data_IF_891606889243
#
_entry.id   IF_891606889243
#
_cell.length_a   1.000
_cell.length_b   1.000
_cell.length_c   1.000
_cell.angle_alpha   90.00
_cell.angle_beta   90.00
_cell.angle_gamma   90.00
#
_symmetry.space_group_name_H-M   'P 1'
#
loop_
_entity.id
_entity.type
_entity.pdbx_description
1 polymer ?
#
# COMPACT_ATOMS: atom_id res chain seq x y z
N UNK A 1 10.92 8.43 19.72
CA UNK A 1 11.81 8.29 18.59
C UNK A 1 12.52 6.91 18.31
N UNK A 2 13.66 7.18 19.85
CA UNK A 2 14.50 6.29 19.81
C UNK A 2 13.66 5.34 20.95
N UNK A 3 13.17 5.28 21.24
CA UNK A 3 12.69 4.04 21.84
C UNK A 3 11.73 3.58 21.30
N UNK A 4 10.77 3.89 19.96
CA UNK A 4 10.38 2.84 19.38
C UNK A 4 11.43 1.76 18.71
N UNK A 5 12.47 2.49 17.99
CA UNK A 5 13.43 2.06 17.49
C UNK A 5 14.39 0.53 18.49
N UNK A 6 14.65 1.11 19.47
CA UNK A 6 15.19 -0.25 20.73
C UNK A 6 14.22 -1.09 20.87
N UNK A 7 12.63 -0.87 20.82
CA UNK A 7 11.55 -2.03 20.83
C UNK A 7 11.50 -2.70 19.67
N UNK A 8 11.64 -2.13 18.61
CA UNK A 8 11.86 -2.41 17.24
C UNK A 8 13.12 -3.82 16.87
N UNK A 9 14.14 -3.22 17.62
CA UNK A 9 15.13 -3.75 18.10
C UNK A 9 15.45 -4.84 18.85
N UNK A 10 15.15 -4.83 20.19
CA UNK A 10 14.67 -5.88 20.55
C UNK A 10 13.65 -7.14 20.12
N UNK A 11 12.28 -6.91 19.60
CA UNK A 11 12.00 -7.85 19.53
C UNK A 11 12.72 -8.41 18.25
N UNK A 12 12.81 -8.04 17.05
CA UNK A 12 13.61 -8.58 15.86
C UNK A 12 14.89 -9.71 16.12
N UNK A 13 15.52 -9.25 17.66
CA UNK A 13 16.52 -9.94 18.24
C UNK A 13 16.17 -11.08 18.53
N UNK A 14 14.82 -10.44 19.53
CA UNK A 14 14.17 -11.87 20.46
C UNK A 14 13.37 -13.12 19.14
N UNK A 15 12.96 -12.47 18.29
CA UNK A 15 12.61 -13.59 17.16
C UNK A 15 13.58 -14.38 16.29
N UNK A 16 15.04 -14.05 16.11
CA UNK A 16 16.24 -14.38 15.35
C UNK A 16 16.58 -15.01 16.39
N UNK A 17 16.60 -14.67 17.39
CA UNK A 17 17.95 -15.78 18.62
C UNK A 17 16.92 -17.12 19.03
N UNK A 18 15.56 -16.88 19.13
CA UNK A 18 14.79 -18.06 19.38
C UNK A 18 14.73 -18.80 18.29
N UNK A 19 14.94 -18.32 17.08
CA UNK A 19 15.15 -19.25 15.84
C UNK A 19 13.23 -19.08 15.32
N UNK A 20 12.26 -18.56 16.02
CA UNK A 20 10.95 -18.51 15.47
C UNK A 20 11.09 -17.85 14.08
N UNK A 21 11.53 -17.37 13.54
CA UNK A 21 11.82 -16.54 12.60
C UNK A 21 13.26 -16.89 11.94
N UNK A 22 13.13 -16.74 10.25
CA UNK A 22 13.93 -17.03 9.32
C UNK A 22 14.83 -15.69 9.20
N UNK A 23 13.91 -14.39 9.08
CA UNK A 23 14.22 -13.31 8.91
C UNK A 23 13.62 -12.32 9.12
N UNK A 24 13.17 -11.21 9.22
CA UNK A 24 12.56 -9.71 9.45
C UNK A 24 12.87 -8.74 8.54
N UNK A 25 11.82 -8.14 8.04
CA UNK A 25 11.78 -7.18 7.03
C UNK A 25 11.13 -6.33 7.85
N UNK A 26 12.24 -4.78 7.85
CA UNK A 26 11.90 -3.43 8.14
C UNK A 26 12.71 -2.51 7.45
N UNK A 27 13.22 -1.71 7.93
CA UNK A 27 13.57 -0.24 7.11
C UNK A 27 15.26 -0.20 7.57
N UNK A 28 16.32 0.07 7.17
CA UNK A 28 17.14 1.11 7.72
C UNK A 28 17.77 2.40 7.33
N UNK A 29 18.58 3.01 7.95
CA UNK A 29 18.75 4.52 7.40
C UNK A 29 19.30 4.09 6.46
N UNK A 30 19.89 5.50 5.37
CA UNK A 30 20.16 5.08 4.25
C UNK A 30 21.35 6.43 4.26
N UNK A 31 22.02 6.92 2.91
CA UNK A 31 23.07 7.52 3.63
C UNK A 31 22.59 9.27 3.30
N UNK A 32 21.21 9.61 2.73
CA UNK A 32 20.87 10.59 2.53
C UNK A 32 19.91 10.60 3.93
N UNK A 33 19.65 11.72 4.19
CA UNK A 33 18.27 12.18 5.35
C UNK A 33 17.20 11.91 5.39
N UNK A 34 16.46 11.51 3.79
CA UNK A 34 15.64 11.58 3.76
C UNK A 34 14.99 10.04 2.99
N UNK A 35 16.35 8.92 3.06
CA UNK A 35 16.30 7.79 2.68
C UNK A 35 16.14 6.57 3.65
N UNK A 36 14.93 5.97 3.84
CA UNK A 36 14.93 5.11 4.91
C UNK A 36 14.31 4.00 4.11
N UNK A 37 15.30 3.13 3.49
CA UNK A 37 14.67 2.05 2.19
C UNK A 37 14.51 0.80 2.98
N UNK A 38 14.06 -0.16 2.46
CA UNK A 38 13.97 -1.77 2.87
C UNK A 38 14.60 -2.54 3.73
N UNK A 39 15.11 -2.95 4.21
CA UNK A 39 16.06 -3.86 5.02
C UNK A 39 15.37 -5.10 5.29
N UNK A 40 16.21 -6.39 5.09
CA UNK A 40 16.22 -7.49 5.51
C UNK A 40 16.96 -8.43 6.35
N UNK A 41 17.15 -8.44 7.43
CA UNK A 41 18.31 -9.38 7.90
C UNK A 41 17.66 -10.09 8.51
N UNK A 42 18.46 -11.41 9.08
CA UNK A 42 18.48 -12.72 9.28
C UNK A 42 19.36 -13.10 10.33
N UNK A 43 20.30 -12.17 10.32
CA UNK A 43 21.32 -12.48 11.64
C UNK A 43 21.16 -11.69 13.22
N UNK A 44 21.38 -11.93 14.50
CA UNK A 44 20.90 -11.26 15.29
C UNK A 44 21.78 -9.77 15.62
N UNK A 45 23.28 -10.27 15.12
CA UNK A 45 24.32 -9.32 14.94
C UNK A 45 23.83 -7.72 13.80
N UNK A 46 22.95 -8.17 13.33
CA UNK A 46 22.56 -6.69 11.99
C UNK A 46 21.07 -6.33 12.85
N UNK A 47 20.67 -6.24 13.98
CA UNK A 47 19.72 -5.77 14.37
C UNK A 47 19.49 -4.26 14.53
N UNK A 48 20.98 -3.77 14.83
CA UNK A 48 21.14 -2.63 15.13
C UNK A 48 20.57 -2.00 13.83
N UNK A 49 21.56 -2.23 12.64
CA UNK A 49 20.85 -2.15 11.41
C UNK A 49 19.26 -1.36 11.02
N UNK A 50 18.31 -1.83 11.41
CA UNK A 50 16.64 -1.26 12.38
C UNK A 50 16.56 0.10 12.28
N UNK A 51 15.89 0.65 11.64
CA UNK A 51 15.84 1.85 11.99
C UNK A 51 14.12 2.33 11.38
N UNK A 52 13.39 3.42 11.86
CA UNK A 52 12.39 3.78 11.50
C UNK A 52 12.11 5.11 11.59
N UNK A 53 11.32 6.21 10.64
CA UNK A 53 11.51 7.23 10.74
C UNK A 53 10.20 7.61 9.57
N UNK A 54 9.62 9.09 9.42
CA UNK A 54 8.75 9.89 8.60
C UNK A 54 9.41 9.85 7.23
N UNK A 55 10.43 9.29 6.88
CA UNK A 55 10.77 8.57 5.63
C UNK A 55 10.70 7.04 5.20
N UNK A 56 10.43 6.10 6.11
CA UNK A 56 9.91 5.26 5.87
C UNK A 56 8.11 4.51 4.77
N UNK A 57 8.49 5.39 3.98
CA UNK A 57 8.00 5.48 2.78
C UNK A 57 7.34 4.53 2.60
N UNK A 58 8.19 3.26 2.07
CA UNK A 58 8.04 2.05 1.41
C UNK A 58 6.97 1.10 2.24
N UNK A 59 6.19 0.23 1.12
CA UNK A 59 5.68 -0.78 1.76
C UNK A 59 6.05 -1.77 1.42
N UNK A 60 6.52 -2.47 2.67
CA UNK A 60 7.31 -4.29 2.16
C UNK A 60 6.67 -5.08 2.09
N UNK A 61 5.56 -5.12 1.78
CA UNK A 61 4.45 -6.24 2.07
C UNK A 61 4.45 -7.13 0.44
N UNK A 62 5.09 -6.29 -0.75
CA UNK A 62 5.12 -7.21 -2.09
C UNK A 62 6.38 -7.96 -1.69
N UNK A 63 7.37 -7.43 -0.54
CA UNK A 63 8.77 -8.49 -0.86
C UNK A 63 8.34 -9.84 -0.11
N UNK A 64 7.36 -10.21 0.97
CA UNK A 64 6.53 -11.47 1.25
C UNK A 64 6.31 -12.02 -0.29
N UNK A 65 5.82 -11.63 -1.49
CA UNK A 65 6.04 -12.38 -2.46
C UNK A 65 7.22 -13.35 -3.02
N UNK A 66 8.13 -13.07 -2.61
CA UNK A 66 9.52 -13.45 -2.95
C UNK A 66 9.57 -14.70 -1.75
N UNK A 67 8.84 -15.11 -0.74
CA UNK A 67 8.96 -15.95 0.02
C UNK A 67 7.81 -16.57 0.30
N UNK A 68 6.90 -16.69 -1.16
CA UNK A 68 5.47 -17.27 -1.17
C UNK A 68 5.15 -18.66 -0.85
N UNK A 69 6.50 -19.06 -1.65
CA UNK A 69 6.92 -20.67 -1.86
C UNK A 69 8.14 -21.46 -0.51
N UNK A 70 8.33 -20.78 0.49
CA UNK A 70 8.97 -20.91 1.48
C UNK A 70 8.46 -21.54 2.56
N UNK A 71 8.79 -22.52 3.59
CA UNK A 71 8.42 -23.18 4.90
C UNK A 71 8.99 -22.39 5.69
N UNK A 72 9.99 -20.89 5.73
CA UNK A 72 10.67 -20.56 6.39
C UNK A 72 9.31 -19.30 6.66
N UNK A 73 8.93 -19.10 8.06
CA UNK A 73 8.81 -18.07 8.93
C UNK A 73 9.41 -16.54 8.62
N UNK A 74 8.80 -15.61 8.12
CA UNK A 74 9.61 -14.45 8.05
C UNK A 74 8.53 -13.35 9.15
N UNK A 75 9.26 -12.44 9.96
CA UNK A 75 8.74 -11.07 10.44
C UNK A 75 8.98 -9.96 10.09
N UNK A 76 7.91 -9.04 9.46
CA UNK A 76 7.69 -7.79 8.99
C UNK A 76 6.62 -6.80 9.86
N UNK A 77 7.38 -5.70 10.05
CA UNK A 77 7.32 -4.52 10.38
C UNK A 77 6.35 -3.74 9.52
N UNK A 78 5.07 -3.58 10.63
CA UNK A 78 4.38 -2.80 9.36
C UNK A 78 3.38 -1.63 9.45
N UNK A 79 3.15 -0.59 9.03
CA UNK A 79 2.16 0.64 8.90
C UNK A 79 0.31 -0.09 8.94
N UNK A 80 0.22 0.80 9.60
CA UNK A 80 -1.87 1.15 8.89
C UNK A 80 -1.88 0.13 7.62
N UNK A 81 -1.52 1.12 6.58
CA UNK A 81 -1.33 0.62 4.50
C UNK A 81 -0.20 -0.44 4.50
N UNK A 82 0.21 -0.92 5.36
CA UNK A 82 1.16 -2.32 5.26
C UNK A 82 -0.23 -3.37 5.67
N UNK A 83 -0.24 -3.33 6.79
CA UNK A 83 -0.91 -4.44 7.36
C UNK A 83 -2.41 -4.53 6.53
N UNK A 84 -3.03 -3.74 5.57
CA UNK A 84 -3.70 -3.92 4.54
C UNK A 84 -3.71 -4.97 3.70
N UNK A 85 -2.26 -4.26 3.14
CA UNK A 85 -1.64 -5.48 2.26
C UNK A 85 -1.26 -6.49 2.72
N UNK A 86 -1.00 -6.66 3.79
CA UNK A 86 -0.84 -8.39 4.43
C UNK A 86 -1.89 -9.37 4.33
N UNK A 87 -3.50 -8.34 4.17
CA UNK A 87 -4.23 -8.76 4.90
C UNK A 87 -4.99 -9.44 3.33
N UNK A 88 -4.69 -8.27 2.38
CA UNK A 88 -4.73 -8.92 1.09
C UNK A 88 -3.74 -9.81 0.46
N UNK A 89 -2.63 -9.75 0.63
CA UNK A 89 -1.84 -11.23 0.47
C UNK A 89 -2.14 -12.87 1.15
N UNK A 90 -2.80 -12.55 2.01
CA UNK A 90 -3.34 -13.85 3.00
C UNK A 90 -4.72 -14.38 2.21
N UNK A 91 -5.63 -12.73 1.97
CA UNK A 91 -6.95 -13.32 1.22
C UNK A 91 -6.63 -13.59 0.01
N UNK A 92 -5.27 -13.67 -0.69
CA UNK A 92 -5.26 -13.44 -1.84
C UNK A 92 -4.97 -14.91 -1.85
N UNK A 93 -4.12 -16.03 -0.54
CA UNK A 93 -3.55 -17.04 -0.67
C UNK A 93 -1.91 -17.31 -1.43
N UNK A 94 -1.62 -15.89 -1.11
CA UNK A 94 -0.22 -15.88 -1.74
C UNK A 94 0.88 -15.82 -0.84
N UNK A 95 0.13 -15.62 1.04
CA UNK A 95 0.82 -15.80 1.92
C UNK A 95 0.17 -16.93 3.23
N UNK A 96 0.62 -17.69 3.80
CA UNK A 96 -0.39 -18.07 4.44
C UNK A 96 0.42 -16.98 6.21
N UNK A 97 -1.14 -17.71 6.72
CA UNK A 97 -0.64 -16.42 8.05
C UNK A 97 0.32 -17.27 9.10
N UNK A 98 0.29 -18.02 9.28
CA UNK A 98 1.28 -18.86 9.80
C UNK A 98 2.71 -18.98 9.89
N UNK A 99 2.94 -18.28 8.50
CA UNK A 99 4.31 -18.05 7.64
C UNK A 99 4.88 -16.59 8.10
N UNK A 100 4.37 -15.68 8.87
CA UNK A 100 4.40 -14.36 8.68
C UNK A 100 4.00 -13.69 10.37
N UNK A 101 5.15 -13.61 10.93
CA UNK A 101 4.92 -12.56 12.46
C UNK A 101 4.87 -11.03 11.62
N UNK A 102 3.28 -10.46 11.98
CA UNK A 102 3.30 -9.35 11.91
C UNK A 102 3.52 -8.32 12.79
N UNK A 103 4.16 -7.09 12.93
CA UNK A 103 4.55 -6.13 14.15
C UNK A 103 3.95 -5.23 13.80
N UNK A 104 2.98 -4.55 14.23
CA UNK A 104 2.35 -2.94 14.01
C UNK A 104 3.19 -2.00 13.98
N UNK A 105 3.40 -1.30 13.88
CA UNK A 105 4.02 0.62 14.16
C UNK A 105 2.98 1.58 14.35
N UNK A 106 3.24 2.56 14.93
CA UNK A 106 2.85 3.64 15.07
C UNK A 106 3.33 4.43 13.81
N UNK A 107 2.22 5.26 12.95
CA UNK A 107 2.71 5.78 12.19
C UNK A 107 2.91 6.90 12.05
N UNK A 108 3.77 7.85 11.31
CA UNK A 108 3.57 9.86 11.39
C UNK A 108 2.97 10.12 10.59
N UNK A 109 2.72 9.42 9.33
CA UNK A 109 2.47 10.14 8.17
C UNK A 109 4.11 10.08 7.58
N UNK A 110 3.95 9.49 6.00
CA UNK A 110 4.85 9.62 5.45
C UNK A 110 5.54 11.02 4.41
N UNK A 111 6.38 11.41 4.80
CA UNK A 111 7.11 12.78 4.18
C UNK A 111 7.81 12.87 2.79
N UNK A 112 6.80 13.82 1.64
CA UNK A 112 7.05 14.24 0.53
C UNK A 112 8.60 14.61 0.76
N UNK A 113 9.49 13.78 0.21
CA UNK A 113 11.03 14.47 0.29
C UNK A 113 10.75 15.26 -0.69
N UNK A 114 10.50 15.44 -2.31
CA UNK A 114 10.80 16.13 -2.71
C UNK A 114 10.33 17.75 -3.06
N UNK A 115 8.93 18.18 -1.71
CA UNK A 115 8.35 19.13 -1.11
C UNK A 115 9.52 19.97 -0.30
N UNK A 116 10.21 19.03 0.55
CA UNK A 116 11.04 19.70 1.61
C UNK A 116 11.85 21.06 1.24
N UNK A 117 11.72 21.95 1.81
CA UNK A 117 12.85 22.99 1.53
C UNK A 117 13.33 23.22 2.74
N UNK A 118 13.43 22.88 4.12
CA UNK A 118 14.38 22.80 4.85
C UNK A 118 14.11 21.56 6.18
N UNK A 119 14.90 20.49 5.45
CA UNK A 119 15.35 19.69 6.72
C UNK A 119 15.32 19.27 7.77
N UNK A 120 15.81 20.54 8.27
CA UNK A 120 16.21 20.53 10.20
C UNK A 120 14.65 21.04 10.72
N UNK A 121 13.91 21.37 9.80
CA UNK A 121 12.66 21.71 10.42
C UNK A 121 12.02 20.50 10.54
N UNK A 122 12.05 19.96 11.06
CA UNK A 122 11.43 17.90 11.40
C UNK A 122 10.14 18.65 11.97
N UNK A 123 9.34 19.50 12.50
CA UNK A 123 8.19 20.00 13.25
C UNK A 123 7.12 20.66 11.55
N UNK A 124 7.90 20.59 10.49
CA UNK A 124 7.02 21.34 9.37
C UNK A 124 7.14 20.41 8.08
N UNK A 125 7.43 19.38 8.08
CA UNK A 125 8.09 17.96 7.17
C UNK A 125 6.63 18.29 6.36
N UNK A 126 6.24 18.37 4.82
CA UNK A 126 5.32 18.21 4.14
C UNK A 126 4.95 16.93 3.75
N UNK A 127 3.59 16.37 4.38
CA UNK A 127 3.22 14.55 4.19
C UNK A 127 2.74 14.56 2.31
N UNK A 128 3.36 13.16 2.04
CA UNK A 128 2.77 12.98 0.62
C UNK A 128 1.38 13.21 1.18
N UNK A 129 0.50 13.27 0.00
CA UNK A 129 -1.35 13.48 -0.57
C UNK A 129 -1.38 12.31 -0.42
N UNK A 130 -1.09 11.03 -0.24
CA UNK A 130 -1.98 9.84 0.48
C UNK A 130 -1.80 9.27 1.60
N UNK A 131 -1.20 9.83 2.50
CA UNK A 131 -1.13 10.08 3.81
C UNK A 131 -1.93 11.21 4.46
N UNK A 132 -2.27 12.37 3.97
CA UNK A 132 -3.07 13.76 4.10
C UNK A 132 -4.68 12.72 3.64
N UNK A 133 -5.13 11.80 3.14
CA UNK A 133 -5.90 11.02 2.67
C UNK A 133 -6.00 9.68 3.15
N UNK A 134 -5.33 9.64 4.25
CA UNK A 134 -5.31 8.17 5.19
C UNK A 134 -6.84 7.53 5.93
N UNK A 135 -6.42 6.71 5.92
CA UNK A 135 -8.35 6.23 6.56
C UNK A 135 -7.48 5.15 7.63
N UNK A 136 -6.67 4.74 7.44
CA UNK A 136 -5.74 3.50 8.42
C UNK A 136 -4.63 4.29 8.34
N UNK A 137 -4.51 5.30 9.63
CA UNK A 137 -3.32 5.11 10.16
C UNK A 137 -2.72 4.01 11.21
N UNK A 138 -3.49 3.52 11.49
CA UNK A 138 -3.11 2.38 12.55
C UNK A 138 -3.40 0.84 11.58
N UNK A 139 -2.55 0.12 12.29
CA UNK A 139 -2.87 -1.25 11.66
C UNK A 139 -3.63 -1.89 11.78
N UNK A 140 -4.40 -2.42 10.65
CA UNK A 140 -5.83 -3.61 10.61
C UNK A 140 -5.40 -4.71 11.57
N UNK A 141 -4.27 -5.23 10.57
CA UNK A 141 -3.53 -6.55 11.31
C UNK A 141 -2.34 -6.72 11.67
N UNK A 142 -1.85 -7.17 12.97
CA UNK A 142 -1.08 -7.43 13.74
C UNK A 142 -0.67 -8.84 14.63
N UNK A 143 0.18 -9.11 14.99
CA UNK A 143 0.32 -10.33 15.92
C UNK A 143 1.12 -9.43 17.47
N UNK A 144 1.84 -8.56 17.10
CA UNK A 144 2.02 -7.69 18.28
C UNK A 144 1.98 -6.12 17.82
N UNK A 145 1.85 -5.29 18.52
CA UNK A 145 1.81 -4.18 18.37
C UNK A 145 2.80 -3.34 19.46
N UNK A 146 3.43 -2.56 18.73
CA UNK A 146 5.01 -1.79 19.44
C UNK A 146 3.61 -0.27 19.60
N UNK A 147 4.80 0.71 20.29
CA UNK A 147 4.70 1.98 20.49
C UNK A 147 3.36 2.72 21.28
N UNK A 148 2.59 1.71 21.90
CA UNK A 148 1.39 1.57 22.32
C UNK A 148 0.14 2.21 20.84
N UNK A 149 0.29 1.84 19.95
CA UNK A 149 -0.51 1.94 18.79
C UNK A 149 -1.68 0.62 18.99
N UNK A 150 -2.78 1.43 18.58
CA UNK A 150 -4.03 0.64 18.02
C UNK A 150 -4.24 -0.68 17.31
N UNK A 151 -4.62 -1.68 17.22
CA UNK A 151 -4.79 -2.43 15.95
C UNK A 151 -6.80 -2.33 15.97
N UNK A 152 -6.84 -1.57 14.58
CA UNK A 152 -8.11 -1.64 14.29
C UNK A 152 -9.02 -1.80 13.37
N UNK A 153 -10.21 -2.43 12.71
CA UNK A 153 -10.09 -3.03 11.67
C UNK A 153 -10.99 -1.38 11.03
N UNK A 154 -11.20 -0.71 11.85
CA UNK A 154 -12.22 0.46 11.28
C UNK A 154 -11.18 1.90 11.19
N UNK A 155 -11.58 2.57 10.43
CA UNK A 155 -10.76 3.67 10.13
C UNK A 155 -10.63 4.86 11.63
N UNK A 156 -9.88 5.15 11.77
CA UNK A 156 -9.12 5.87 13.18
C UNK A 156 -8.14 6.96 12.98
N UNK A 157 -8.48 8.05 14.05
CA UNK A 157 -7.41 8.65 13.65
C UNK A 157 -5.99 7.97 14.19
N UNK A 158 -4.57 8.54 14.27
CA UNK A 158 -3.15 8.13 14.53
C UNK A 158 -2.96 7.85 15.98
N UNK A 159 -3.20 6.87 16.46
CA UNK A 159 -2.73 6.41 17.80
C UNK A 159 -1.42 6.17 18.12
N UNK A 160 -0.85 6.20 19.61
CA UNK A 160 0.30 5.53 19.69
C UNK A 160 1.45 6.93 19.58
N UNK A 161 2.52 6.24 19.88
CA UNK A 161 3.78 7.20 20.47
C UNK A 161 4.33 8.31 19.63
N UNK A 162 3.68 8.25 18.07
CA UNK A 162 3.62 8.99 16.52
C UNK A 162 2.09 10.07 16.58
N UNK A 163 1.24 9.58 17.64
CA UNK A 163 0.33 10.34 17.32
C UNK A 163 0.22 11.94 17.36
N UNK A 164 0.30 12.69 18.26
CA UNK A 164 0.42 13.86 18.20
C UNK A 164 1.03 14.40 16.98
N UNK A 165 2.60 13.91 16.55
CA UNK A 165 3.02 13.97 15.54
C UNK A 165 2.23 14.18 14.34
N UNK A 166 1.58 12.84 13.87
CA UNK A 166 0.93 12.65 13.39
C UNK A 166 -0.40 13.26 12.69
N UNK A 167 -1.18 13.69 14.18
CA UNK A 167 -1.95 14.86 13.73
C UNK A 167 -1.97 16.07 13.68
N UNK A 168 -0.73 16.40 13.96
CA UNK A 168 -0.20 17.95 13.96
C UNK A 168 0.17 18.14 12.37
N UNK A 169 0.87 17.08 12.13
CA UNK A 169 1.01 17.07 10.17
C UNK A 169 -0.48 17.02 9.48
N UNK A 170 -1.48 16.70 9.72
CA UNK A 170 -2.49 16.22 9.18
C UNK A 170 -2.86 14.73 8.72
N UNK A 171 -2.25 14.04 9.35
CA UNK A 171 -2.59 12.43 8.84
C UNK A 171 -4.04 12.10 8.62
N UNK A 172 -4.58 11.92 7.44
CA UNK A 172 -6.12 11.62 7.18
C UNK A 172 -6.85 13.31 7.73
N UNK A 173 -6.45 13.88 7.67
CA UNK A 173 -7.38 14.92 7.72
C UNK A 173 -8.08 15.33 6.23
N UNK A 174 -7.82 14.42 5.36
CA UNK A 174 -8.70 15.06 4.15
C UNK A 174 -9.22 13.67 3.23
N UNK A 175 -9.02 12.52 4.68
CA UNK A 175 -9.86 11.36 4.26
C UNK A 175 -11.45 11.29 3.46
N UNK A 176 -11.92 12.32 3.71
CA UNK A 176 -13.34 12.35 3.35
C UNK A 176 -13.00 13.20 2.01
N UNK A 177 -11.87 13.82 1.41
CA UNK A 177 -11.88 14.39 -0.03
C UNK A 177 -11.58 13.34 -0.93
N UNK A 178 -10.93 11.92 -0.82
CA UNK A 178 -10.30 10.71 -1.26
C UNK A 178 -11.07 11.07 -3.04
N UNK A 179 -12.14 11.61 -2.63
CA UNK A 179 -13.18 11.15 -3.91
C UNK A 179 -13.34 12.30 -4.75
N UNK A 180 -12.73 13.65 -4.18
CA UNK A 180 -12.66 15.22 -5.08
C UNK A 180 -12.18 14.62 -6.50
N UNK A 181 -11.06 13.86 -6.73
CA UNK A 181 -10.97 13.79 -7.93
C UNK A 181 -11.54 13.23 -9.13
N UNK A 182 -12.69 11.77 -8.48
CA UNK A 182 -13.50 11.32 -9.06
C UNK A 182 -14.47 12.08 -9.34
N UNK A 183 -14.85 12.79 -8.64
CA UNK A 183 -16.15 13.54 -8.86
C UNK A 183 -15.56 14.92 -10.12
N UNK A 184 -14.97 15.01 -10.55
CA UNK A 184 -14.49 16.37 -10.78
C UNK A 184 -13.75 15.64 -12.44
N UNK A 185 -13.89 14.39 -12.51
CA UNK A 185 -13.55 13.36 -14.12
C UNK A 185 -14.95 13.76 -14.41
N UNK A 186 -15.57 12.55 -13.56
CA UNK A 186 -16.69 12.40 -14.13
C UNK A 186 -18.37 13.30 -14.15
N UNK A 187 -17.87 14.66 -13.89
CA UNK A 187 -18.27 15.65 -14.63
C UNK A 187 -17.58 16.35 -15.92
N UNK A 188 -16.74 15.70 -15.99
CA UNK A 188 -16.24 15.77 -17.53
C UNK A 188 -17.19 15.63 -18.53
N UNK A 189 -17.87 15.84 -19.83
CA UNK A 189 -18.01 15.36 -20.67
C UNK A 189 -17.50 14.02 -21.06
N UNK A 190 -18.22 12.90 -22.30
CA UNK A 190 -17.34 11.92 -22.31
C UNK A 190 -15.98 12.10 -23.53
N UNK A 191 -16.19 13.06 -24.60
CA UNK A 191 -14.84 13.50 -25.21
C UNK A 191 -13.75 14.33 -23.91
N UNK A 192 -14.13 14.91 -23.41
CA UNK A 192 -13.29 15.84 -22.27
C UNK A 192 -12.49 14.23 -21.48
N UNK A 193 -13.39 13.64 -21.31
CA UNK A 193 -13.09 12.27 -20.16
C UNK A 193 -12.07 11.62 -20.81
N UNK A 194 -12.44 11.11 -22.02
CA UNK A 194 -11.70 10.27 -23.14
C UNK A 194 -10.12 11.14 -23.33
N UNK A 195 -10.45 12.22 -23.73
CA UNK A 195 -9.12 12.61 -23.94
C UNK A 195 -8.09 13.70 -22.50
N UNK A 196 -9.04 13.40 -21.47
CA UNK A 196 -8.05 13.29 -20.18
C UNK A 196 -7.33 11.82 -19.75
N UNK A 197 -7.64 11.00 -19.94
CA UNK A 197 -7.30 9.60 -20.11
C UNK A 197 -6.04 9.46 -21.30
N UNK A 198 -6.12 9.50 -22.02
CA UNK A 198 -5.07 9.10 -23.19
C UNK A 198 -4.29 9.61 -23.52
N UNK A 199 -4.24 11.95 -22.54
CA UNK A 199 -3.24 12.44 -21.64
C UNK A 199 -2.60 11.83 -21.21
N UNK A 200 -2.94 11.45 -19.95
CA UNK A 200 -2.52 10.36 -19.32
C UNK A 200 -1.29 9.29 -19.46
N UNK A 201 -1.97 8.37 -20.13
CA UNK A 201 -1.93 7.37 -21.25
C UNK A 201 -0.71 7.26 -21.96
N UNK A 202 -0.28 8.71 -22.47
CA UNK A 202 0.60 8.97 -23.18
C UNK A 202 2.07 9.38 -22.62
N UNK A 203 1.96 9.54 -21.25
CA UNK A 203 2.83 9.67 -20.42
C UNK A 203 3.48 8.50 -19.94
N UNK A 204 2.82 7.51 -19.88
CA UNK A 204 3.04 6.13 -19.60
C UNK A 204 4.68 5.29 -20.23
N UNK A 205 5.33 5.58 -19.15
CA UNK A 205 6.86 4.61 -19.88
C UNK A 205 6.76 3.00 -19.96
N UNK A 206 5.68 3.02 -19.23
CA UNK A 206 6.08 0.99 -18.73
C UNK A 206 6.66 0.64 -17.65
N UNK A 207 7.18 1.11 -17.01
CA UNK A 207 8.66 0.89 -16.28
C UNK A 207 8.02 0.14 -15.07
N UNK A 208 6.52 -0.14 -14.95
CA UNK A 208 6.07 -1.23 -13.84
C UNK A 208 5.92 -0.89 -12.68
N UNK A 209 6.62 0.46 -12.26
CA UNK A 209 6.66 0.55 -10.39
C UNK A 209 5.30 0.50 -9.79
N UNK A 210 4.03 1.13 -10.40
CA UNK A 210 2.94 0.71 -10.12
C UNK A 210 2.48 -0.29 -10.02
N UNK A 211 2.64 -1.40 -10.86
CA UNK A 211 2.65 -2.95 -10.28
C UNK A 211 3.33 -3.47 -9.52
N UNK A 212 4.98 -3.38 -9.36
CA UNK A 212 5.64 -4.13 -8.55
C UNK A 212 5.31 -4.06 -7.38
N UNK A 213 5.16 -2.25 -6.71
CA UNK A 213 5.20 -1.90 -5.57
C UNK A 213 3.62 -2.64 -5.25
N UNK A 214 2.78 -2.38 -5.78
CA UNK A 214 1.32 -2.89 -5.02
C UNK A 214 1.15 -4.50 -3.91
N UNK A 215 0.37 -4.49 -3.52
CA UNK A 215 0.08 -5.75 -2.75
C UNK A 215 -0.79 -6.84 -3.25
N UNK A 216 -2.06 -6.32 -3.90
CA UNK A 216 -3.02 -6.60 -4.55
C UNK A 216 -2.12 -7.25 -6.27
N UNK A 217 -1.33 -6.77 -6.93
CA UNK A 217 -0.72 -7.49 -8.07
C UNK A 217 0.50 -8.05 -7.71
N UNK A 218 0.25 -9.36 -7.44
CA UNK A 218 0.42 -10.68 -6.59
C UNK A 218 0.10 -11.94 -7.53
N UNK A 219 -0.50 -11.85 -8.82
CA UNK A 219 -0.68 -12.88 -9.91
C UNK A 219 0.68 -13.78 -9.86
N UNK A 220 0.41 -15.03 -9.63
CA UNK A 220 2.03 -16.24 -10.11
C UNK A 220 2.60 -15.89 -11.49
N UNK A 221 1.08 -15.42 -12.76
CA UNK A 221 2.08 -15.23 -14.09
C UNK A 221 1.07 -13.94 -13.99
N UNK A 222 1.80 -12.98 -14.91
CA UNK A 222 1.50 -12.06 -15.18
C UNK A 222 1.70 -11.57 -16.91
N UNK A 223 0.31 -11.38 -17.38
CA UNK A 223 0.17 -10.82 -18.48
C UNK A 223 1.20 -9.79 -19.27
N UNK A 224 1.43 -8.86 -18.48
CA UNK A 224 2.56 -7.83 -18.19
C UNK A 224 3.69 -8.32 -18.59
N UNK A 225 4.22 -9.34 -17.99
CA UNK A 225 5.72 -10.14 -18.14
C UNK A 225 5.51 -10.81 -19.20
N UNK A 226 4.53 -11.73 -19.40
CA UNK A 226 4.77 -12.59 -20.48
C UNK A 226 4.71 -12.26 -22.11
N UNK A 227 5.81 -12.16 -22.82
CA UNK A 227 5.50 -11.86 -24.18
C UNK A 227 5.00 -12.98 -25.18
N UNK A 228 4.99 -14.34 -24.67
CA UNK A 228 4.52 -15.23 -25.44
C UNK A 228 2.76 -15.03 -25.55
N UNK A 229 1.96 -14.73 -24.54
CA UNK A 229 1.09 -14.48 -24.67
C UNK A 229 -0.02 -13.48 -25.54
N UNK A 230 0.90 -12.22 -25.88
CA UNK A 230 0.73 -11.71 -27.25
C UNK A 230 -0.59 -10.56 -26.73
N UNK A 231 -0.78 -10.35 -25.60
CA UNK A 231 -2.10 -9.18 -24.77
C UNK A 231 -1.72 -8.05 -25.38
N UNK A 232 -0.05 -7.48 -24.91
CA UNK A 232 0.64 -6.29 -24.80
C UNK A 232 2.05 -6.52 -25.65
N UNK A 233 1.99 -5.45 -26.43
CA UNK A 233 3.20 -5.15 -27.34
C UNK A 233 4.31 -4.80 -26.46
N UNK A 234 5.34 -4.97 -26.83
CA UNK A 234 6.77 -4.51 -25.91
C UNK A 234 6.85 -2.94 -26.29
N UNK A 235 6.26 -2.03 -27.15
CA UNK A 235 6.13 -1.00 -27.79
C UNK A 235 5.09 -0.05 -26.31
N UNK A 236 5.87 1.33 -26.37
CA UNK A 236 4.73 1.81 -24.93
C UNK A 236 3.54 2.44 -26.15
N UNK A 237 3.26 2.43 -26.40
CA UNK A 237 1.90 3.00 -27.66
C UNK A 237 0.85 4.04 -26.56
N UNK A 238 0.14 4.67 -26.91
CA UNK A 238 -1.42 5.41 -26.29
C UNK A 238 -1.87 4.45 -25.77
N UNK A 239 -2.31 3.06 -26.70
CA UNK A 239 -3.67 2.54 -26.69
C UNK A 239 -2.92 0.98 -25.52
N UNK A 240 -1.73 0.77 -26.19
CA UNK A 240 -1.01 -0.29 -25.28
C UNK A 240 -1.07 0.15 -23.81
N UNK A 241 -0.79 1.27 -23.65
CA UNK A 241 -0.58 1.89 -21.89
C UNK A 241 -2.63 2.08 -21.48
N UNK A 242 -3.33 2.84 -21.90
CA UNK A 242 -4.46 2.65 -22.12
C UNK A 242 -4.89 1.16 -21.60
N UNK A 243 -4.87 0.07 -22.60
CA UNK A 243 -4.93 -0.98 -22.05
C UNK A 243 -4.33 -1.69 -20.76
N UNK A 244 -3.06 -1.28 -21.10
CA UNK A 244 -2.50 -1.53 -19.88
C UNK A 244 -3.18 -1.08 -18.16
N UNK A 245 -2.81 0.14 -18.63
CA UNK A 245 -4.34 0.91 -17.09
C UNK A 245 -5.55 0.40 -16.63
N UNK A 246 -6.35 0.35 -17.81
CA UNK A 246 -7.54 -0.44 -17.49
C UNK A 246 -7.79 -1.60 -16.61
N UNK A 247 -7.08 -2.67 -17.66
CA UNK A 247 -6.63 -3.57 -16.91
C UNK A 247 -6.12 -3.77 -15.95
N UNK A 248 -5.27 -3.72 -15.33
CA UNK A 248 -4.65 -3.47 -13.89
C UNK A 248 -5.44 -2.93 -13.12
N UNK A 249 -6.24 -2.02 -13.63
CA UNK A 249 -7.40 -1.09 -12.67
C UNK A 249 -8.85 -2.55 -12.31
N UNK A 250 -8.95 -2.79 -13.34
CA UNK A 250 -10.06 -3.83 -13.75
C UNK A 250 -9.36 -4.93 -12.86
N UNK A 251 -8.28 -5.80 -12.64
CA UNK A 251 -7.60 -6.71 -11.77
C UNK A 251 -7.45 -6.49 -10.29
N UNK A 252 -7.22 -5.48 -9.99
CA UNK A 252 -7.26 -5.05 -8.83
C UNK A 252 -8.81 -4.60 -7.86
N UNK A 253 -9.82 -5.08 -8.97
CA UNK A 253 -11.03 -4.21 -8.53
C UNK A 253 -11.63 -4.93 -7.35
N UNK A 254 -11.62 -4.49 -6.05
CA UNK A 254 -12.51 -5.30 -5.18
C UNK A 254 -11.54 -5.74 -4.27
N UNK A 255 -9.83 -5.56 -4.38
CA UNK A 255 -8.63 -6.44 -3.77
C UNK A 255 -8.22 -4.66 -3.40
N UNK A 256 -7.66 -3.78 -4.41
CA UNK A 256 -7.00 -2.17 -3.76
C UNK A 256 -7.60 -2.06 -2.71
N UNK A 257 -6.28 -1.93 -1.75
CA UNK A 257 -6.17 -1.40 -0.13
C UNK A 257 -6.16 0.39 -0.22
N UNK A 258 -6.41 1.31 -1.27
CA UNK A 258 -6.41 2.29 -1.22
C UNK A 258 -5.39 2.90 -0.34
N UNK A 259 -4.29 2.39 -0.43
CA UNK A 259 -2.36 2.79 0.20
C UNK A 259 -2.17 3.76 -0.77
N UNK A 260 -2.54 4.26 -2.04
CA UNK A 260 -1.41 5.24 -3.14
C UNK A 260 -0.33 4.79 -2.90
N UNK A 261 0.11 4.24 -3.03
CA UNK A 261 1.71 3.52 -3.19
C UNK A 261 2.00 3.21 -5.01
N UNK A 262 0.94 2.80 -5.56
CA UNK A 262 0.92 2.41 -7.18
C UNK A 262 0.72 4.22 -7.82
N UNK A 263 0.27 5.69 -7.25
CA UNK A 263 0.39 6.34 -7.62
C UNK A 263 1.57 7.28 -7.18
N UNK A 264 1.68 7.15 -6.46
CA UNK A 264 3.11 7.81 -6.03
C UNK A 264 4.14 7.60 -5.90
N UNK A 265 4.99 6.14 -6.45
CA UNK A 265 5.93 5.57 -7.22
C UNK A 265 5.85 5.75 -8.39
N UNK A 266 5.23 6.61 -9.80
CA UNK A 266 4.56 6.44 -10.92
C UNK A 266 5.86 8.00 -11.42
N UNK A 267 6.90 7.16 -11.68
CA UNK A 267 7.84 8.84 -12.01
C UNK A 267 6.71 9.16 -13.45
N UNK A 268 5.92 9.21 -13.99
CA UNK A 268 5.16 10.38 -14.40
C UNK A 268 4.05 10.96 -13.76
N UNK A 269 3.92 10.89 -13.01
CA UNK A 269 2.33 11.42 -12.34
C UNK A 269 1.03 11.26 -12.54
N UNK A 270 1.38 9.65 -13.34
CA UNK A 270 -0.19 9.57 -13.66
C UNK A 270 -1.59 9.21 -12.46
N UNK A 271 -2.29 9.87 -12.31
CA UNK A 271 -3.17 9.58 -11.01
C UNK A 271 -4.18 8.27 -11.31
N UNK A 272 -3.64 7.57 -11.25
CA UNK A 272 -3.58 5.86 -11.08
C UNK A 272 -4.70 5.48 -9.88
N UNK A 273 -4.75 6.52 -8.78
CA UNK A 273 -5.73 6.32 -7.77
C UNK A 273 -7.53 6.99 -7.98
N UNK A 274 -7.26 7.60 -8.81
CA UNK A 274 -8.73 8.24 -9.60
C UNK A 274 -9.01 7.35 -9.92
N UNK A 275 -8.99 6.18 -11.00
CA UNK A 275 -9.53 5.43 -11.53
C UNK A 275 -9.87 4.26 -10.69
N UNK A 276 -8.89 4.00 -9.45
CA UNK A 276 -9.34 3.00 -8.87
C UNK A 276 -9.96 3.18 -7.73
N UNK A 277 -10.16 4.20 -7.23
CA UNK A 277 -11.19 5.13 -6.30
C UNK A 277 -12.68 4.71 -7.05
N UNK A 278 -12.46 5.31 -8.74
CA UNK A 278 -14.02 5.25 -9.36
C UNK A 278 -14.11 3.59 -9.22
N UNK A 279 -13.21 2.82 -9.22
CA UNK A 279 -13.87 1.42 -9.64
C UNK A 279 -14.35 1.16 -7.86
N UNK A 280 -13.44 1.71 -7.06
CA UNK A 280 -14.45 1.26 -5.69
C UNK A 280 -15.20 1.81 -5.24
N UNK A 281 -15.77 3.20 -5.96
CA UNK A 281 -16.79 4.44 -5.44
C UNK A 281 -18.29 3.41 -6.38
N UNK A 282 -18.03 2.74 -7.70
CA UNK A 282 -18.81 1.69 -8.21
C UNK A 282 -19.05 0.20 -7.62
N UNK A 283 -18.21 -0.18 -6.90
CA UNK A 283 -18.27 -1.35 -5.97
C UNK A 283 -19.81 -1.22 -5.41
N UNK A 284 -18.80 0.06 -4.41
CA UNK A 284 -19.92 0.52 -2.96
C UNK A 284 -21.70 0.53 -3.73
N UNK A 285 -21.33 1.39 -4.75
CA UNK A 285 -23.08 1.40 -5.07
C UNK A 285 -23.41 0.34 -5.95
N UNK A 286 -22.66 -0.48 -6.48
CA UNK A 286 -23.70 -1.52 -7.19
C UNK A 286 -23.83 -2.66 -6.07
N UNK A 287 -22.65 -3.19 -5.12
CA UNK A 287 -22.66 -4.33 -4.56
C UNK A 287 -22.54 -4.28 -2.97
N UNK A 288 -23.29 -2.96 -2.75
CA UNK A 288 -22.80 -1.92 -1.30
C UNK A 288 -21.71 -1.74 -0.53
N UNK A 289 -21.47 -1.04 0.73
CA UNK A 289 -20.45 -0.59 1.54
C UNK A 289 -19.19 -2.05 1.43
N UNK A 290 -17.87 -2.07 0.67
CA UNK A 290 -16.72 -2.73 0.69
C UNK A 290 -15.41 -1.95 1.05
N UNK A 291 -14.65 -2.93 2.50
CA UNK A 291 -12.90 -1.91 2.25
C UNK A 291 -12.38 -2.85 2.39
N UNK A 292 -11.71 -3.08 1.19
CA UNK A 292 -10.63 -4.11 0.83
C UNK A 292 -10.07 -4.28 1.84
N UNK A 293 -9.55 -5.04 2.43
CA UNK A 293 -8.13 -5.50 3.74
C UNK A 293 -8.25 -4.94 5.14
N UNK A 294 -9.25 -4.93 5.28
CA UNK A 294 -10.05 -4.64 6.78
C UNK A 294 -10.92 -6.37 7.41
N UNK A 295 -11.32 -6.74 6.89
CA UNK A 295 -11.87 -8.22 7.21
C UNK A 295 -11.07 -9.23 6.83
N UNK A 296 -10.56 -10.48 7.33
CA UNK A 296 -9.90 -11.66 6.50
C UNK A 296 -10.97 -12.19 5.64
N UNK A 297 -12.21 -12.21 6.94
CA UNK A 297 -13.37 -13.52 6.29
C UNK A 297 -14.37 -12.79 5.34
N UNK A 298 -14.37 -11.53 4.66
CA UNK A 298 -15.20 -11.09 4.57
C UNK A 298 -15.02 -11.24 2.83
N UNK A 299 -16.14 -11.83 2.15
CA UNK A 299 -15.78 -12.09 0.99
C UNK A 299 -15.74 -10.91 0.32
N UNK A 300 -14.78 -10.72 -0.61
CA UNK A 300 -15.10 -9.23 -2.09
C UNK A 300 -16.07 -9.53 -2.79
N UNK A 301 -16.30 -8.20 -3.34
CA UNK A 301 -17.92 -8.37 -3.52
C UNK A 301 -18.13 -8.88 -5.35
N UNK A 302 -16.42 -9.22 -5.93
CA UNK A 302 -16.59 -9.69 -7.00
C UNK A 302 -16.17 -11.11 -7.39
N UNK A 303 -16.10 -11.50 -6.03
CA UNK A 303 -15.41 -13.10 -5.76
C UNK A 303 -16.58 -14.18 -5.42
N UNK A 304 -17.86 -13.52 -4.99
CA UNK A 304 -19.08 -14.41 -4.72
C UNK A 304 -20.23 -13.51 -5.33
N UNK A 305 -21.54 -14.08 -5.17
CA UNK A 305 -22.74 -13.70 -5.75
C UNK A 305 -23.81 -13.58 -4.60
N UNK A 306 -24.32 -12.71 -4.70
CA UNK A 306 -25.66 -12.24 -3.90
C UNK A 306 -26.63 -12.34 -5.24
N UNK A 307 -27.90 -13.25 -4.58
CA UNK A 307 -29.20 -12.86 -5.44
C UNK A 307 -29.57 -11.82 -5.75
N UNK A 308 -29.72 -10.41 -4.69
CA UNK A 308 -30.45 -8.91 -5.01
C UNK A 308 -28.81 -8.25 -5.76
N UNK A 309 -28.08 -9.09 -6.33
CA UNK A 309 -26.68 -7.91 -7.21
C UNK A 309 -27.23 -7.32 -7.85
N UNK A 310 -26.91 -6.25 -8.56
CA UNK A 310 -27.90 -5.90 -9.84
C UNK A 310 -27.88 -6.37 -11.26
N UNK A 311 -29.04 -6.59 -11.81
CA UNK A 311 -28.99 -7.67 -12.58
C UNK A 311 -29.52 -6.67 -13.85
N UNK A 312 -28.85 -5.74 -14.58
CA UNK A 312 -28.96 -4.73 -15.35
C UNK A 312 -29.48 -5.27 -16.88
N UNK A 313 -28.51 -6.37 -16.66
CA UNK A 313 -28.27 -7.25 -18.15
C UNK A 313 -29.05 -8.38 -18.18
N UNK A 314 -29.75 -9.29 -17.42
CA UNK A 314 -31.40 -10.08 -17.50
C UNK A 314 -32.79 -9.51 -17.37
#
# INVERSE_FOLDING_TARGET
MKELIKEMQAVAQQLLASGEVKGVLGWTKGSRWYLTPPLFIQSVEEVEKLHYDEFAVNNLTSLLLDYRNSDEKIAIFVKGCDSRGILRLIQDKQVQKEKVHIIGLPCFGMVDKEAVQDHRNRHNLPLLNKCQECRYPNPVLADQALGAVTITKEPARPTGLTAEVANQKGVGQKAEARYEQVQAIEAMSADEKYDFWQKQHEKCIRCYACRNICPACNCRECIFESDQKGWVNKAATKADNAFFGITRAMHVAGRCVDCGECERVCPAGIPIMAINRKIMQDIDELFGSYDAGTDLEEAGPLNHFKLDDPEEFM
#
